data_IF_555915229001
#
_entry.id   IF_555915229001
#
_cell.length_a   1.000
_cell.length_b   1.000
_cell.length_c   1.000
_cell.angle_alpha   90.00
_cell.angle_beta   90.00
_cell.angle_gamma   90.00
#
_symmetry.space_group_name_H-M   'P 1'
#
loop_
_entity.id
_entity.type
_entity.pdbx_description
1 polymer ?
#
# COMPACT_ATOMS: atom_id res chain seq x y z
N UNK A 1 -22.83 3.56 -3.72
CA UNK A 1 -22.73 4.13 -2.64
C UNK A 1 -22.18 3.15 -1.50
N UNK A 2 -22.61 2.65 -0.95
CA UNK A 2 -21.30 1.94 -0.14
C UNK A 2 -19.79 1.84 -0.43
N UNK A 3 -19.72 1.67 -1.00
CA UNK A 3 -17.61 1.96 -1.34
C UNK A 3 -17.29 3.39 -1.43
N UNK A 4 -18.35 4.15 -1.14
CA UNK A 4 -18.43 5.72 -1.41
C UNK A 4 -18.00 6.31 0.60
N UNK A 5 -18.99 5.36 1.00
CA UNK A 5 -19.52 5.74 2.18
C UNK A 5 -18.17 5.20 3.07
N UNK A 6 -18.12 3.56 3.09
CA UNK A 6 -17.08 3.34 3.64
C UNK A 6 -15.66 3.73 3.13
N UNK A 7 -15.32 5.51 2.50
CA UNK A 7 -14.43 5.58 1.93
C UNK A 7 -14.02 6.64 3.30
N UNK A 8 -15.18 7.44 3.00
CA UNK A 8 -15.56 8.69 3.92
C UNK A 8 -15.30 8.42 4.91
N UNK A 9 -16.34 7.75 5.96
CA UNK A 9 -16.13 7.38 6.60
C UNK A 9 -15.02 6.41 7.69
N UNK A 10 -14.01 5.51 6.66
CA UNK A 10 -12.84 4.94 6.72
C UNK A 10 -11.77 6.64 6.49
N UNK A 11 -11.56 6.97 6.15
CA UNK A 11 -11.03 8.14 6.00
C UNK A 11 -10.94 9.19 7.09
N UNK A 12 -12.26 10.01 8.09
CA UNK A 12 -12.40 10.48 9.10
C UNK A 12 -11.91 9.44 10.16
N UNK A 13 -11.55 8.59 10.16
CA UNK A 13 -11.72 7.19 11.13
C UNK A 13 -10.08 7.25 11.56
N UNK A 14 -9.01 7.84 9.78
CA UNK A 14 -7.70 7.84 10.43
C UNK A 14 -6.74 8.71 11.32
N UNK A 15 -5.95 8.06 11.68
CA UNK A 15 -5.53 8.90 13.18
C UNK A 15 -5.20 10.06 13.14
N UNK A 16 -4.91 10.92 11.95
CA UNK A 16 -4.88 12.77 11.50
C UNK A 16 -5.99 13.23 11.40
N UNK A 17 -6.93 13.05 10.66
CA UNK A 17 -8.06 12.89 10.53
C UNK A 17 -8.99 13.35 11.54
N UNK A 18 -9.09 12.12 12.58
CA UNK A 18 -9.75 11.86 13.84
C UNK A 18 -9.05 12.81 14.88
N UNK A 19 -7.69 12.79 15.28
CA UNK A 19 -6.86 13.56 15.92
C UNK A 19 -7.47 15.60 15.70
N UNK A 20 -7.60 15.70 14.42
CA UNK A 20 -7.82 17.10 13.94
C UNK A 20 -9.52 17.41 14.29
N UNK A 21 -10.16 16.40 14.18
CA UNK A 21 -11.75 16.56 14.75
C UNK A 21 -11.43 16.70 15.80
N UNK A 22 -10.73 15.86 17.22
CA UNK A 22 -11.12 16.02 18.18
C UNK A 22 -10.24 17.36 18.78
N UNK A 23 -9.23 18.08 18.25
CA UNK A 23 -8.70 19.09 18.78
C UNK A 23 -10.03 20.40 18.42
N UNK A 24 -10.33 20.06 16.79
CA UNK A 24 -11.54 21.13 16.54
C UNK A 24 -12.72 20.99 17.44
N UNK A 25 -12.91 20.25 18.15
CA UNK A 25 -14.02 19.75 19.07
C UNK A 25 -13.47 20.43 20.27
N UNK A 26 -12.30 20.50 20.73
CA UNK A 26 -11.04 21.16 21.95
C UNK A 26 -11.67 22.33 22.05
N UNK A 27 -11.31 22.81 20.99
CA UNK A 27 -11.00 24.38 20.36
C UNK A 27 -12.60 24.74 20.37
N UNK A 28 -13.54 24.18 20.00
CA UNK A 28 -15.40 24.93 19.84
C UNK A 28 -15.44 25.02 21.33
N UNK A 29 -15.52 24.02 22.55
CA UNK A 29 -15.72 24.05 23.55
C UNK A 29 -14.73 24.97 24.77
N UNK A 30 -13.76 25.37 23.89
CA UNK A 30 -13.09 26.53 24.53
C UNK A 30 -13.63 27.64 24.35
N UNK A 31 -13.96 28.05 22.70
CA UNK A 31 -14.19 29.97 22.41
C UNK A 31 -15.91 29.81 22.88
N UNK A 32 -16.95 28.66 22.45
CA UNK A 32 -18.06 29.15 22.36
C UNK A 32 -19.22 28.15 23.55
N UNK A 33 -18.50 28.03 24.69
CA UNK A 33 -19.27 26.97 25.53
C UNK A 33 -18.37 27.09 27.12
N UNK A 34 -19.34 26.70 28.29
CA UNK A 34 -19.27 26.95 29.53
C UNK A 34 -18.27 25.63 30.01
N UNK A 35 -18.03 25.01 29.06
CA UNK A 35 -16.92 23.29 29.41
C UNK A 35 -15.86 23.41 29.19
N UNK A 36 -15.06 24.57 29.25
CA UNK A 36 -13.30 25.26 28.44
C UNK A 36 -12.76 24.09 28.96
N UNK A 37 -12.72 23.63 30.42
CA UNK A 37 -12.12 22.22 31.10
C UNK A 37 -11.63 21.25 29.94
N UNK A 38 -13.03 20.67 29.37
CA UNK A 38 -13.02 19.39 28.50
C UNK A 38 -12.32 20.05 27.76
N UNK A 39 -12.63 21.03 26.91
CA UNK A 39 -12.13 21.43 25.68
C UNK A 39 -10.10 21.67 25.98
N UNK A 40 -9.99 22.02 26.48
CA UNK A 40 -8.65 22.43 26.89
C UNK A 40 -8.02 20.73 27.24
N UNK A 41 -8.79 19.97 28.19
CA UNK A 41 -8.05 18.59 27.69
C UNK A 41 -8.26 17.60 26.75
N UNK A 42 -9.10 18.04 25.46
CA UNK A 42 -9.15 17.20 24.24
C UNK A 42 -8.35 17.79 23.38
N UNK A 43 -8.08 19.25 23.24
CA UNK A 43 -6.74 19.93 22.48
C UNK A 43 -5.94 19.31 23.06
N UNK A 44 -5.19 19.42 24.62
CA UNK A 44 -4.02 18.61 25.05
C UNK A 44 -3.80 17.33 24.52
N UNK A 45 -5.09 16.50 24.73
CA UNK A 45 -4.74 15.01 24.23
C UNK A 45 -4.39 14.56 23.05
N UNK A 46 -5.35 14.68 21.74
CA UNK A 46 -5.29 15.29 20.74
C UNK A 46 -4.08 15.76 20.10
N UNK A 47 -3.25 16.79 20.57
CA UNK A 47 -2.16 17.61 20.21
C UNK A 47 -0.67 16.72 20.50
N UNK A 48 -1.24 15.84 22.02
CA UNK A 48 0.07 15.15 22.11
C UNK A 48 -0.09 14.02 21.70
N UNK A 49 -1.11 13.15 21.30
CA UNK A 49 -1.20 11.71 20.72
C UNK A 49 -1.00 11.94 19.24
N UNK A 50 -1.17 13.36 18.78
CA UNK A 50 -0.79 13.61 17.35
C UNK A 50 0.72 13.64 17.44
N UNK A 51 1.50 14.24 18.09
CA UNK A 51 2.72 14.53 19.18
C UNK A 51 3.62 13.40 18.66
N UNK A 52 3.21 12.70 19.41
CA UNK A 52 4.11 11.24 19.45
C UNK A 52 3.45 10.41 18.24
N UNK A 53 2.34 10.30 17.66
CA UNK A 53 2.29 9.15 16.75
C UNK A 53 3.27 10.18 15.15
N UNK A 54 3.81 11.45 15.56
CA UNK A 54 4.24 11.88 14.48
C UNK A 54 6.04 11.36 14.65
N UNK A 55 6.12 11.18 15.90
CA UNK A 55 7.52 10.52 16.65
C UNK A 55 8.06 9.43 15.80
N UNK A 56 9.36 9.49 15.20
CA UNK A 56 9.90 8.45 14.79
C UNK A 56 9.62 7.01 15.61
N UNK A 57 10.25 6.90 16.82
CA UNK A 57 10.44 5.70 17.34
C UNK A 57 9.12 5.25 18.05
N UNK A 58 8.29 5.74 18.00
CA UNK A 58 6.17 5.37 18.27
C UNK A 58 5.98 5.27 16.60
N UNK A 59 6.23 5.55 15.80
CA UNK A 59 5.51 4.95 14.51
C UNK A 59 6.16 3.89 14.53
N UNK A 60 7.60 4.00 14.48
CA UNK A 60 8.76 2.51 14.22
C UNK A 60 8.07 1.65 14.83
N UNK A 61 7.80 1.60 16.17
CA UNK A 61 7.29 0.88 17.38
C UNK A 61 5.96 0.26 16.87
N UNK A 62 5.07 0.78 16.23
CA UNK A 62 3.86 0.21 16.19
C UNK A 62 3.53 -0.20 14.32
N UNK A 63 4.47 -0.51 13.55
CA UNK A 63 4.77 -0.63 12.40
C UNK A 63 5.39 -1.68 12.42
N UNK A 64 6.58 -1.67 13.19
CA UNK A 64 7.70 -2.96 13.20
C UNK A 64 6.81 -4.61 13.31
N UNK A 65 6.14 -5.00 14.09
CA UNK A 65 5.43 -6.21 14.41
C UNK A 65 4.57 -6.55 13.23
N UNK A 66 4.18 -5.24 12.75
CA UNK A 66 3.30 -5.59 10.85
C UNK A 66 4.35 -5.93 10.34
N UNK A 67 4.72 -4.97 10.31
CA UNK A 67 6.11 -5.46 9.01
C UNK A 67 7.10 -6.71 8.70
N UNK A 68 7.47 -7.24 9.89
CA UNK A 68 8.13 -8.39 10.30
C UNK A 68 6.96 -9.47 10.00
N UNK A 69 5.70 -9.61 9.58
CA UNK A 69 5.14 -10.45 10.04
C UNK A 69 5.48 -11.81 9.13
N UNK A 70 5.99 -11.24 7.60
CA UNK A 70 6.58 -11.69 6.63
C UNK A 70 8.56 -11.55 6.53
N UNK A 71 9.00 -12.55 6.51
CA UNK A 71 10.41 -12.48 6.51
C UNK A 71 10.70 -11.86 4.59
N UNK A 72 12.12 -10.87 4.72
CA UNK A 72 12.09 -10.56 3.12
C UNK A 72 12.56 -12.11 2.29
N UNK A 73 11.66 -12.37 0.93
CA UNK A 73 11.84 -13.35 0.31
C UNK A 73 13.44 -13.63 -0.23
N UNK A 74 14.03 -14.22 0.71
CA UNK A 74 15.46 -15.08 0.17
C UNK A 74 15.38 -16.56 -0.76
N UNK A 75 13.92 -16.74 -1.12
CA UNK A 75 13.98 -18.31 -1.78
C UNK A 75 14.37 -18.32 -2.68
N UNK A 76 14.90 -19.53 -2.94
CA UNK A 76 15.16 -20.06 -4.83
C UNK A 76 13.93 -20.99 -5.19
N UNK A 77 12.78 -21.02 -4.68
CA UNK A 77 11.91 -21.51 -5.19
C UNK A 77 11.50 -20.94 -6.24
N UNK A 78 11.17 -21.49 -7.72
CA UNK A 78 10.86 -20.56 -8.59
C UNK A 78 9.70 -21.21 -8.73
N UNK A 79 8.65 -19.27 -9.60
CA UNK A 79 7.58 -19.11 -9.43
C UNK A 79 7.64 -18.71 -10.63
N UNK A 80 6.24 -19.40 -11.62
CA UNK A 80 5.93 -18.71 -13.15
C UNK A 80 5.36 -17.22 -13.04
N UNK A 81 5.08 -16.43 -11.53
CA UNK A 81 4.09 -15.68 -11.46
C UNK A 81 4.26 -14.72 -10.48
N UNK A 82 4.54 -13.28 -10.91
CA UNK A 82 5.04 -12.41 -9.43
C UNK A 82 3.90 -11.48 -9.23
N UNK A 83 3.27 -11.51 -8.56
CA UNK A 83 1.77 -10.48 -8.71
C UNK A 83 2.28 -8.93 -7.70
N UNK A 84 2.34 -7.93 -8.25
CA UNK A 84 2.52 -6.61 -7.34
C UNK A 84 1.22 -6.37 -7.48
N UNK A 85 1.29 -5.79 -6.05
CA UNK A 85 -0.60 -5.05 -5.72
C UNK A 85 -0.14 -3.43 -5.83
N UNK A 86 -1.19 -2.91 -6.33
CA UNK A 86 -0.88 -1.46 -6.41
C UNK A 86 -1.46 -0.70 -5.00
N UNK A 87 -0.44 0.90 -5.09
CA UNK A 87 0.16 1.56 -3.54
C UNK A 87 -0.57 3.00 -3.49
N UNK A 88 -1.02 3.13 -5.22
CA UNK A 88 -1.31 4.55 -5.37
C UNK A 88 -0.59 5.44 -6.42
N UNK A 89 -1.03 6.15 -7.20
CA UNK A 89 -0.61 6.64 -8.44
C UNK A 89 -0.91 7.94 -8.79
N UNK A 90 -0.37 8.68 -9.41
CA UNK A 90 -0.92 9.87 -10.61
C UNK A 90 -0.19 9.40 -12.09
N UNK A 91 -1.30 10.34 -12.49
CA UNK A 91 -0.36 9.73 -14.60
C UNK A 91 -0.52 11.46 -15.10
N UNK A 92 0.62 11.84 -15.52
CA UNK A 92 0.82 13.15 -16.78
C UNK A 92 1.70 12.27 -17.46
N UNK A 93 1.27 11.77 -19.11
CA UNK A 93 2.22 11.27 -20.04
C UNK A 93 3.55 11.89 -20.36
N UNK A 94 3.64 13.58 -19.56
CA UNK A 94 4.87 13.75 -20.43
C UNK A 94 6.29 13.78 -19.05
N UNK A 95 5.95 13.12 -17.79
CA UNK A 95 6.52 12.69 -16.86
C UNK A 95 6.83 11.21 -17.41
N UNK A 96 8.44 11.49 -16.71
CA UNK A 96 9.30 9.82 -16.40
C UNK A 96 8.01 8.87 -15.94
N UNK A 97 8.16 8.00 -16.84
CA UNK A 97 7.16 6.74 -15.98
C UNK A 97 7.21 6.77 -14.59
N UNK A 98 8.13 6.53 -14.03
CA UNK A 98 8.23 5.73 -13.11
C UNK A 98 8.01 7.25 -11.97
N UNK A 99 7.86 8.35 -11.92
CA UNK A 99 7.34 9.35 -11.09
C UNK A 99 5.41 8.94 -11.31
N UNK A 100 4.77 8.89 -12.12
CA UNK A 100 3.75 8.18 -11.74
C UNK A 100 3.23 7.64 -10.56
N UNK A 101 4.10 6.65 -10.02
CA UNK A 101 4.14 6.04 -9.02
C UNK A 101 4.02 6.69 -7.42
N UNK A 102 3.39 6.58 -6.58
CA UNK A 102 3.93 7.35 -5.49
C UNK A 102 4.80 6.11 -4.42
N UNK A 103 5.05 6.85 -3.40
CA UNK A 103 6.23 6.61 -2.19
C UNK A 103 6.04 5.17 -2.17
N UNK A 104 5.11 4.35 -1.69
CA UNK A 104 4.55 3.18 -1.82
C UNK A 104 4.82 1.92 -2.99
N UNK A 105 4.37 2.60 -3.97
CA UNK A 105 4.40 2.13 -5.46
C UNK A 105 5.77 1.81 -5.69
N UNK A 106 6.52 2.67 -5.67
CA UNK A 106 7.48 2.59 -6.29
C UNK A 106 8.53 1.41 -5.95
N UNK A 107 8.93 1.48 -4.25
CA UNK A 107 9.54 0.16 -3.83
C UNK A 107 9.18 -1.21 -4.04
N UNK A 108 7.20 -1.30 -4.25
CA UNK A 108 7.16 -2.56 -4.89
C UNK A 108 7.43 -3.10 -5.86
N UNK A 109 7.12 -2.05 -7.00
CA UNK A 109 7.63 -2.30 -8.28
C UNK A 109 9.24 -2.83 -8.49
N UNK A 110 9.87 -2.08 -7.64
CA UNK A 110 11.04 -2.56 -7.40
C UNK A 110 11.18 -3.63 -7.21
N UNK A 111 11.02 -4.33 -5.82
CA UNK A 111 10.97 -5.33 -5.47
C UNK A 111 10.10 -6.92 -6.48
N UNK A 112 9.57 -6.49 -7.00
CA UNK A 112 8.65 -6.94 -8.06
C UNK A 112 10.00 -7.40 -9.43
N UNK A 113 10.64 -6.41 -9.61
CA UNK A 113 11.41 -6.37 -11.08
C UNK A 113 12.27 -7.27 -10.47
N UNK A 114 13.30 -6.72 -9.00
CA UNK A 114 13.92 -8.05 -8.86
C UNK A 114 14.09 -9.27 -8.81
N UNK A 115 12.86 -9.72 -8.04
CA UNK A 115 12.21 -10.61 -7.92
C UNK A 115 12.03 -11.65 -9.37
N UNK A 116 11.73 -10.92 -10.46
CA UNK A 116 11.61 -11.10 -11.89
C UNK A 116 12.93 -11.43 -12.73
N UNK A 117 13.56 -10.84 -12.43
CA UNK A 117 15.27 -10.80 -12.74
C UNK A 117 15.57 -12.44 -11.81
N UNK A 118 15.13 -12.72 -10.98
CA UNK A 118 15.78 -13.84 -9.85
C UNK A 118 14.96 -15.26 -10.63
N UNK A 119 13.71 -14.89 -10.95
CA UNK A 119 13.09 -16.00 -11.68
C UNK A 119 13.03 -16.01 -13.29
N UNK A 120 13.94 -16.13 -14.10
CA UNK A 120 13.86 -16.06 -15.41
C UNK A 120 12.85 -17.48 -16.35
N UNK A 121 11.95 -16.70 -17.02
CA UNK A 121 10.75 -16.97 -17.74
C UNK A 121 9.44 -16.96 -17.00
N UNK A 122 9.58 -16.29 -15.79
CA UNK A 122 8.35 -15.87 -14.97
C UNK A 122 7.86 -14.54 -15.83
N UNK A 123 6.64 -14.26 -15.61
CA UNK A 123 5.40 -13.27 -15.59
C UNK A 123 5.36 -12.17 -14.33
N UNK A 124 5.38 -10.74 -14.54
CA UNK A 124 4.74 -9.95 -13.66
C UNK A 124 3.46 -9.68 -14.11
N UNK A 125 2.55 -9.13 -12.96
CA UNK A 125 1.00 -9.28 -12.49
C UNK A 125 0.72 -7.37 -12.29
N UNK A 126 0.34 -7.20 -12.81
CA UNK A 126 0.08 -5.31 -12.13
C UNK A 126 -1.42 -5.58 -11.75
N UNK A 127 -1.83 -5.06 -11.14
CA UNK A 127 -3.28 -4.95 -10.55
C UNK A 127 -3.80 -4.16 -9.95
N UNK A 128 -4.99 -3.10 -10.61
CA UNK A 128 -5.68 -2.20 -10.07
C UNK A 128 -6.29 -1.70 -11.13
N UNK A 129 -7.48 -0.99 -10.47
CA UNK A 129 -8.13 -0.03 -11.47
C UNK A 129 -7.65 1.32 -11.25
N UNK A 130 -8.30 2.01 -12.71
CA UNK A 130 -8.31 3.64 -12.85
C UNK A 130 -8.96 4.14 -11.64
N UNK A 131 -8.44 4.64 -11.07
CA UNK A 131 -9.05 6.29 -9.98
C UNK A 131 -9.85 7.20 -11.30
N UNK A 132 -10.92 7.21 -10.71
CA UNK A 132 -11.85 8.16 -11.57
C UNK A 132 -11.01 9.46 -12.10
N UNK A 133 -10.08 10.16 -11.78
CA UNK A 133 -9.85 11.62 -12.55
C UNK A 133 -8.13 10.77 -12.92
N UNK A 134 -8.30 9.71 -13.48
CA UNK A 134 -7.31 9.18 -14.38
C UNK A 134 -7.75 8.48 -15.38
N UNK A 135 -6.58 8.83 -16.45
CA UNK A 135 -7.49 7.58 -17.58
C UNK A 135 -6.76 6.40 -17.91
N UNK A 136 -5.60 6.23 -17.02
CA UNK A 136 -4.83 5.05 -16.76
C UNK A 136 -4.94 4.23 -15.41
N UNK A 137 -5.15 2.70 -15.66
CA UNK A 137 -4.93 2.12 -14.50
C UNK A 137 -3.58 2.33 -13.48
N UNK A 138 -4.25 1.99 -12.68
CA UNK A 138 -2.73 1.65 -11.67
C UNK A 138 -2.09 0.48 -12.35
N UNK A 139 -3.02 -0.67 -12.67
CA UNK A 139 -2.05 -1.76 -13.45
C UNK A 139 -1.20 -1.36 -14.35
N UNK A 140 -1.95 -0.74 -15.26
CA UNK A 140 -1.37 -0.16 -16.85
C UNK A 140 -0.02 0.93 -16.20
N UNK A 141 -0.25 1.54 -15.23
CA UNK A 141 0.96 2.90 -15.01
C UNK A 141 1.62 1.79 -14.66
N UNK A 142 1.87 0.53 -13.86
CA UNK A 142 2.85 -0.31 -12.94
C UNK A 142 3.61 -0.61 -14.08
N UNK A 143 2.55 -1.43 -15.63
CA UNK A 143 3.43 -1.89 -16.53
C UNK A 143 4.47 -1.17 -17.10
N UNK A 144 3.53 0.07 -17.60
CA UNK A 144 4.69 1.11 -18.52
C UNK A 144 5.92 1.59 -17.62
N UNK A 145 5.93 1.81 -16.23
CA UNK A 145 7.28 1.78 -15.36
C UNK A 145 8.01 0.17 -15.63
N UNK A 146 7.37 -0.98 -15.54
CA UNK A 146 7.99 -1.96 -15.87
C UNK A 146 9.08 -1.80 -16.93
N UNK A 147 8.05 -1.65 -17.90
CA UNK A 147 8.61 -1.83 -19.65
C UNK A 147 10.17 -0.61 -19.73
N UNK A 148 9.81 0.56 -19.17
CA UNK A 148 10.68 1.67 -19.44
C UNK A 148 11.96 1.41 -18.43
N UNK A 149 11.74 -0.11 -17.23
CA UNK A 149 13.26 -0.39 -16.88
C UNK A 149 13.47 -1.83 -17.45
N UNK A 150 12.64 -1.78 -18.54
CA UNK A 150 13.57 -3.64 -19.62
C UNK A 150 12.62 -4.94 -19.50
N UNK A 151 11.92 -4.54 -18.84
CA UNK A 151 10.74 -5.89 -18.54
C UNK A 151 10.24 -5.83 -19.63
N UNK A 152 9.98 -6.94 -20.76
CA UNK A 152 9.66 -6.76 -21.94
C UNK A 152 7.98 -6.54 -21.57
N UNK A 153 7.34 -6.45 -22.79
CA UNK A 153 5.96 -6.44 -22.46
C UNK A 153 4.89 -7.37 -22.70
N UNK A 154 6.00 -9.01 -23.67
CA UNK A 154 4.98 -10.17 -23.00
C UNK A 154 5.08 -10.53 -21.97
N UNK A 155 5.93 -10.47 -20.94
CA UNK A 155 6.57 -10.63 -19.56
C UNK A 155 5.30 -9.94 -18.56
N UNK A 156 4.49 -9.29 -18.96
CA UNK A 156 3.38 -8.48 -18.17
C UNK A 156 1.91 -8.97 -18.34
N UNK A 157 1.60 -8.83 -17.45
CA UNK A 157 0.13 -8.84 -17.15
C UNK A 157 -0.80 -8.11 -16.56
N UNK A 158 -1.88 -7.30 -17.14
CA UNK A 158 -2.18 -6.40 -16.71
C UNK A 158 -3.85 -6.76 -16.30
N UNK A 159 -4.35 -6.45 -15.17
CA UNK A 159 -6.02 -6.28 -14.13
C UNK A 159 -6.32 -5.14 -13.66
N UNK A 160 -6.93 -4.71 -15.03
CA UNK A 160 -7.17 -3.21 -14.67
C UNK A 160 -8.20 -2.75 -14.39
N UNK A 161 -9.40 -3.58 -13.84
CA UNK A 161 -10.64 -3.68 -13.30
C UNK A 161 -10.45 -3.49 -11.80
N UNK A 162 -10.07 -4.49 -11.00
CA UNK A 162 -9.85 -4.82 -9.46
C UNK A 162 -9.82 -2.94 -8.95
N UNK A 163 -10.82 -2.78 -8.08
CA UNK A 163 -10.91 -1.66 -7.11
C UNK A 163 -10.36 -1.93 -5.59
N UNK A 164 -10.45 -3.12 -5.42
CA UNK A 164 -9.94 -3.57 -3.89
C UNK A 164 -9.43 -4.75 -3.70
N UNK A 165 -8.43 -5.03 -2.35
CA UNK A 165 -7.45 -6.18 -2.40
C UNK A 165 -8.45 -7.26 -2.77
N UNK A 166 -10.06 -7.28 -2.39
CA UNK A 166 -10.88 -8.55 -2.57
C UNK A 166 -10.70 -8.84 -3.95
N UNK A 167 -11.35 -7.76 -5.23
CA UNK A 167 -11.48 -8.39 -6.14
C UNK A 167 -9.98 -8.37 -7.23
N UNK A 168 -8.88 -7.90 -6.48
CA UNK A 168 -7.50 -8.36 -6.91
C UNK A 168 -7.33 -9.81 -6.76
N UNK A 169 -7.82 -10.11 -5.74
CA UNK A 169 -7.37 -11.56 -5.40
C UNK A 169 -8.18 -12.36 -6.13
N UNK A 170 -9.42 -12.24 -6.67
CA UNK A 170 -10.41 -12.86 -6.84
C UNK A 170 -9.66 -12.72 -9.06
N UNK A 171 -9.21 -11.55 -9.11
CA UNK A 171 -9.13 -11.49 -10.49
C UNK A 171 -7.48 -12.14 -11.32
N UNK A 172 -6.65 -12.06 -9.94
CA UNK A 172 -5.72 -13.17 -10.09
C UNK A 172 -5.87 -14.76 -10.23
N UNK A 173 -6.84 -14.91 -9.78
CA UNK A 173 -7.70 -16.23 -9.16
C UNK A 173 -7.74 -16.76 -10.78
N UNK A 174 -9.16 -15.57 -11.19
CA UNK A 174 -9.21 -15.97 -12.78
C UNK A 174 -7.96 -16.14 -13.89
N UNK A 175 -7.02 -15.54 -13.52
CA UNK A 175 -5.82 -15.23 -14.79
C UNK A 175 -5.04 -16.44 -14.85
N UNK A 176 -4.65 -16.93 -13.43
CA UNK A 176 -3.86 -17.65 -13.33
C UNK A 176 -3.73 -19.47 -12.30
N UNK A 177 -5.25 -19.51 -12.34
CA UNK A 177 -5.71 -20.71 -11.38
C UNK A 177 -4.91 -20.25 -10.21
N UNK A 178 -5.08 -21.68 -9.66
CA UNK A 178 -4.43 -21.75 -8.18
C UNK A 178 -2.66 -22.09 -7.98
N UNK A 179 -2.14 -21.88 -9.02
CA UNK A 179 -0.84 -21.77 -8.77
C UNK A 179 -0.25 -21.03 -7.81
N UNK A 180 1.32 -21.38 -7.73
CA UNK A 180 2.05 -20.88 -6.51
C UNK A 180 2.72 -19.34 -7.39
N UNK A 181 2.53 -18.50 -6.71
CA UNK A 181 3.13 -17.22 -6.92
C UNK A 181 3.50 -16.46 -6.09
N UNK A 182 4.50 -15.21 -6.25
CA UNK A 182 5.02 -14.33 -5.24
C UNK A 182 4.30 -13.14 -5.09
N UNK A 183 3.89 -13.13 -3.99
CA UNK A 183 3.10 -11.76 -3.74
C UNK A 183 3.47 -10.50 -2.81
N UNK A 184 3.62 -9.50 -4.29
CA UNK A 184 4.71 -8.03 -3.78
C UNK A 184 3.42 -6.96 -3.35
N UNK A 185 4.10 -6.87 -2.21
CA UNK A 185 2.99 -5.29 -1.47
C UNK A 185 3.82 -4.79 -0.16
N UNK A 186 3.25 -3.50 0.64
CA UNK A 186 4.20 -3.38 1.08
C UNK A 186 4.28 -4.40 2.65
N UNK A 187 5.53 -4.18 3.14
CA UNK A 187 5.20 -5.12 4.74
C UNK A 187 4.37 -4.51 5.33
N UNK A 188 3.75 -3.90 5.88
CA UNK A 188 2.64 -3.19 6.68
C UNK A 188 1.40 -3.71 6.05
N UNK A 189 1.25 -4.19 4.41
CA UNK A 189 -0.15 -4.06 4.18
C UNK A 189 -0.53 -5.91 3.58
N UNK A 190 1.09 -6.75 3.21
CA UNK A 190 1.42 -7.26 3.44
C UNK A 190 0.43 -9.06 4.27
N UNK A 191 0.16 -8.82 5.52
CA UNK A 191 -0.59 -9.14 6.35
C UNK A 191 -2.37 -9.22 6.06
N UNK A 192 -2.62 -8.35 5.26
CA UNK A 192 -3.73 -7.79 4.89
C UNK A 192 -4.29 -8.74 3.57
N UNK A 193 -2.99 -8.27 2.89
CA UNK A 193 -3.64 -8.92 1.78
C UNK A 193 -3.54 -10.47 1.29
N UNK A 194 -2.48 -11.28 2.30
CA UNK A 194 -2.79 -12.62 2.31
C UNK A 194 -3.65 -13.08 2.88
N UNK A 195 -4.83 -12.60 3.85
CA UNK A 195 -6.16 -12.99 4.28
C UNK A 195 -6.96 -12.48 3.09
N UNK A 196 -6.90 -11.76 2.21
CA UNK A 196 -8.10 -11.57 1.09
C UNK A 196 -7.19 -12.78 -0.26
N UNK A 197 -5.95 -13.26 -0.61
CA UNK A 197 -5.90 -13.77 -1.27
C UNK A 197 -5.97 -15.92 -1.25
N UNK A 198 -6.25 -15.93 0.56
CA UNK A 198 -6.35 -17.17 1.40
C UNK A 198 -7.81 -17.03 1.01
N UNK A 199 -8.56 -16.12 1.13
CA UNK A 199 -10.17 -16.44 1.07
C UNK A 199 -10.75 -16.69 0.02
N UNK A 200 -9.83 -16.69 -1.22
CA UNK A 200 -10.50 -16.91 -2.58
C UNK A 200 -9.85 -18.34 -3.02
N UNK A 201 -9.02 -18.77 -1.86
CA UNK A 201 -8.56 -20.44 -2.04
C UNK A 201 -6.95 -20.12 -2.10
N UNK A 202 -6.45 -19.01 -2.83
CA UNK A 202 -4.90 -18.68 -3.09
C UNK A 202 -3.87 -18.88 -1.93
N UNK A 203 -2.65 -19.83 -2.38
CA UNK A 203 -1.63 -20.11 -1.13
C UNK A 203 -0.28 -19.03 -1.65
N UNK A 204 -0.40 -17.75 -1.91
CA UNK A 204 0.55 -16.86 -2.41
C UNK A 204 1.98 -17.05 -1.32
N UNK A 205 3.20 -17.26 -2.00
CA UNK A 205 4.49 -16.59 -1.30
C UNK A 205 4.54 -15.32 -1.17
N UNK A 206 4.47 -14.84 0.18
CA UNK A 206 4.87 -13.51 0.61
C UNK A 206 6.05 -13.07 0.18
N UNK A 207 5.95 -11.92 0.10
CA UNK A 207 6.84 -10.98 -0.66
C UNK A 207 7.28 -9.42 -0.36
N UNK A 208 7.27 -9.40 0.80
CA UNK A 208 6.99 -8.13 1.44
C UNK A 208 8.12 -6.83 0.76
N UNK A 209 7.87 -5.81 0.51
CA UNK A 209 8.52 -4.92 -0.07
C UNK A 209 8.19 -3.17 0.94
N UNK A 210 8.68 -2.08 0.80
CA UNK A 210 8.37 -0.95 1.11
C UNK A 210 8.58 -0.50 2.77
N UNK A 211 9.28 -1.88 3.49
CA UNK A 211 9.75 -1.70 5.25
C UNK A 211 9.84 0.07 5.00
N UNK A 212 9.06 0.43 6.05
CA UNK A 212 8.62 1.93 6.52
C UNK A 212 9.71 1.77 8.12
N UNK A 213 9.52 1.04 9.22
CA UNK A 213 10.20 0.81 10.44
C UNK A 213 12.13 0.94 9.86
N UNK A 214 12.47 2.17 10.66
CA UNK A 214 14.07 1.90 10.62
C UNK A 214 14.43 1.26 11.73
N UNK A 215 14.97 0.29 11.18
CA UNK A 215 16.25 -0.96 12.26
C UNK A 215 17.43 0.04 12.46
N UNK A 216 17.76 0.71 11.58
CA UNK A 216 19.15 1.00 11.31
C UNK A 216 19.54 2.32 11.67
N UNK A 217 20.92 2.92 12.46
CA UNK A 217 21.12 4.05 12.30
C UNK A 217 20.90 5.08 11.06
N UNK A 218 19.77 6.10 10.74
CA UNK A 218 19.75 6.88 9.41
C UNK A 218 21.22 7.42 9.16
N UNK A 219 21.61 7.70 7.94
CA UNK A 219 22.71 8.06 7.34
C UNK A 219 22.20 9.74 7.61
N UNK A 220 23.01 10.71 8.67
CA UNK A 220 22.80 12.41 8.99
C UNK A 220 23.06 13.30 8.19
N UNK A 221 24.12 12.76 6.99
CA UNK A 221 24.30 13.55 5.71
C UNK A 221 23.99 13.28 4.40
#
# INVERSE_FOLDING_TARGET
MLFTLKKYIGGMMLPLPLLLLLIALGLALIWFSRFQKSGKSLVTVGWLALLLLSLQPVADGLLRPIENTYPTWQGNQKVDYIVVLGGGYTWDPNWAPSSNLINNSLPRLNEGIRLWLANPGSKMIFTGAAAKTNPVSTAEAGARVAESLGVPRSAIITLDSPKDTEEEAAAVKQAIGDVPFLLVTSASHLPRAMIFFEKQGLHPLPAPANQMAIDAPLNPW
#
